data_IF_420491834771
#
_entry.id   IF_420491834771
#
_cell.length_a   1.000
_cell.length_b   1.000
_cell.length_c   1.000
_cell.angle_alpha   90.00
_cell.angle_beta   90.00
_cell.angle_gamma   90.00
#
_symmetry.space_group_name_H-M   'P 1'
#
loop_
_entity.id
_entity.type
_entity.pdbx_description
1 polymer ?
#
# COMPACT_ATOMS: atom_id res chain seq x y z
N UNK A 1 0.69 18.05 -12.95
CA UNK A 1 1.24 17.07 -12.56
C UNK A 1 2.08 16.16 -11.99
N UNK A 2 1.48 15.46 -11.14
CA UNK A 2 2.26 15.00 -9.68
C UNK A 2 3.10 13.31 -10.72
N UNK A 3 4.48 13.34 -10.20
CA UNK A 3 5.03 11.80 -10.22
C UNK A 3 5.50 11.31 -8.76
N UNK A 4 5.07 9.99 -8.78
CA UNK A 4 4.92 9.21 -7.60
C UNK A 4 5.60 8.18 -7.66
N UNK A 5 6.86 8.04 -6.80
CA UNK A 5 8.11 7.27 -6.63
C UNK A 5 7.58 6.33 -5.05
N UNK A 6 8.13 5.22 -5.46
CA UNK A 6 8.15 4.09 -4.28
C UNK A 6 8.76 4.42 -3.24
N UNK A 7 8.59 4.63 -1.87
CA UNK A 7 9.52 4.31 -0.96
C UNK A 7 10.20 3.07 -0.57
N UNK A 8 11.86 2.96 -0.14
CA UNK A 8 12.25 1.70 -0.44
C UNK A 8 11.57 0.57 0.60
N UNK A 9 11.69 -1.08 0.41
CA UNK A 9 10.64 -1.77 1.25
C UNK A 9 10.67 -1.53 2.76
N UNK A 10 12.34 -1.28 3.04
CA UNK A 10 13.03 -1.50 4.66
C UNK A 10 12.21 -0.22 5.49
N UNK A 11 12.15 1.03 4.63
CA UNK A 11 11.75 2.09 5.20
C UNK A 11 10.36 2.07 5.73
N UNK A 12 9.16 1.09 4.93
CA UNK A 12 8.13 0.79 5.08
C UNK A 12 7.62 -0.25 6.12
N UNK A 13 8.76 -0.72 5.75
CA UNK A 13 8.90 -2.10 7.19
C UNK A 13 9.26 -2.01 8.27
N UNK A 14 9.61 -0.24 8.43
CA UNK A 14 10.26 0.43 9.65
C UNK A 14 9.29 0.95 9.97
N UNK A 15 8.42 1.63 9.53
CA UNK A 15 7.56 2.54 9.28
C UNK A 15 6.36 1.64 10.21
N UNK A 16 6.16 0.56 9.93
CA UNK A 16 4.92 0.22 10.44
C UNK A 16 5.66 -1.59 11.36
N UNK A 17 6.52 -1.03 12.19
CA UNK A 17 6.75 -2.16 12.91
C UNK A 17 5.99 -2.66 14.05
N UNK A 18 5.44 -1.58 14.69
CA UNK A 18 4.45 -1.55 15.78
C UNK A 18 3.08 -2.32 15.52
N UNK A 19 2.60 -2.71 14.59
CA UNK A 19 1.59 -2.72 13.91
C UNK A 19 1.65 -4.44 13.20
N UNK A 20 0.17 -4.93 13.84
CA UNK A 20 0.17 -6.31 13.65
C UNK A 20 -1.10 -6.28 12.46
N UNK A 21 -1.81 -5.18 12.20
CA UNK A 21 -2.74 -4.85 11.29
C UNK A 21 -2.54 -3.58 10.29
N UNK A 22 -2.50 -3.59 8.99
CA UNK A 22 -2.27 -2.69 8.26
C UNK A 22 -3.49 -2.48 6.99
N UNK A 23 -3.71 -1.63 6.42
CA UNK A 23 -4.91 -1.45 5.38
C UNK A 23 -3.50 -0.67 4.34
N UNK A 24 -3.67 -1.49 3.28
CA UNK A 24 -2.69 -0.89 2.36
C UNK A 24 -3.75 -0.58 1.13
N UNK A 25 -3.92 0.86 1.14
CA UNK A 25 -4.43 1.79 0.06
C UNK A 25 -3.98 2.00 -0.96
N UNK A 26 -3.98 2.08 -2.59
CA UNK A 26 -3.63 2.16 -3.48
C UNK A 26 -4.78 3.35 -4.29
N UNK A 27 -4.35 4.17 -5.26
CA UNK A 27 -4.82 4.96 -5.92
C UNK A 27 -4.92 4.46 -7.32
N UNK A 28 -6.15 4.22 -8.07
CA UNK A 28 -5.66 3.71 -9.61
C UNK A 28 -5.55 5.37 -10.74
N UNK A 29 -5.86 6.25 -9.90
CA UNK A 29 -5.16 7.59 -11.05
C UNK A 29 -3.71 7.60 -11.16
N UNK A 30 -3.33 8.71 -10.81
CA UNK A 30 -1.70 9.84 -11.13
C UNK A 30 -0.87 8.51 -10.40
N UNK A 31 -1.17 8.01 -9.48
CA UNK A 31 0.18 7.13 -9.07
C UNK A 31 0.19 5.70 -9.99
N UNK A 32 -0.96 5.25 -10.60
CA UNK A 32 -0.65 4.01 -11.32
C UNK A 32 0.24 4.20 -12.58
N UNK A 33 -0.02 5.77 -13.14
CA UNK A 33 0.43 5.99 -14.44
C UNK A 33 2.05 6.19 -14.28
N UNK A 34 2.60 6.18 -12.75
CA UNK A 34 3.87 6.03 -12.22
C UNK A 34 4.61 4.69 -12.01
N UNK A 35 3.70 3.85 -11.95
CA UNK A 35 3.73 2.15 -11.60
C UNK A 35 4.14 2.37 -9.65
N UNK A 36 3.43 3.15 -9.25
CA UNK A 36 3.51 3.27 -7.64
C UNK A 36 2.40 3.07 -7.03
N UNK A 37 1.31 3.02 -7.70
CA UNK A 37 0.13 2.84 -6.77
C UNK A 37 -1.02 2.12 -8.28
N UNK A 38 -1.99 1.33 -7.31
CA UNK A 38 -2.67 0.35 -7.96
C UNK A 38 -3.31 -0.88 -8.17
N UNK A 39 -3.98 -1.65 -8.51
CA UNK A 39 -4.47 -2.64 -7.84
C UNK A 39 -2.87 -4.04 -7.95
N UNK A 40 -1.96 -3.89 -8.79
CA UNK A 40 -1.52 -4.81 -9.18
C UNK A 40 0.02 -4.03 -8.42
N UNK A 41 0.30 -3.16 -8.32
CA UNK A 41 1.47 -2.08 -7.48
C UNK A 41 1.03 -2.66 -5.49
N UNK A 42 -0.11 -2.35 -5.74
CA UNK A 42 -0.40 -2.76 -3.95
C UNK A 42 -0.90 -4.13 -3.62
N UNK A 43 -0.74 -5.41 -4.77
CA UNK A 43 -0.41 -6.80 -4.39
C UNK A 43 0.85 -6.80 -4.54
N UNK A 44 1.45 -6.57 -5.47
CA UNK A 44 2.95 -6.93 -5.16
C UNK A 44 3.82 -6.41 -3.80
N UNK A 45 3.31 -4.97 -3.64
CA UNK A 45 4.19 -4.55 -2.29
C UNK A 45 2.97 -5.06 -1.02
N UNK A 46 2.36 -5.76 -1.25
CA UNK A 46 1.58 -6.13 -0.17
C UNK A 46 2.12 -8.14 -0.12
N UNK A 47 2.20 -8.40 -1.23
CA UNK A 47 2.72 -10.14 -0.74
C UNK A 47 4.32 -9.59 -0.84
N UNK A 48 5.27 -8.77 -1.04
CA UNK A 48 6.58 -8.12 -0.82
C UNK A 48 7.02 -8.04 1.11
N UNK A 49 5.44 -7.40 1.25
CA UNK A 49 5.96 -7.33 3.14
C UNK A 49 5.42 -8.69 3.73
N UNK A 50 4.21 -9.43 3.27
CA UNK A 50 4.33 -10.54 4.30
C UNK A 50 5.27 -11.53 4.34
N UNK A 51 5.91 -11.91 3.43
CA UNK A 51 7.13 -12.35 2.62
C UNK A 51 8.40 -12.11 4.13
N UNK A 52 7.93 -10.59 4.12
CA UNK A 52 9.46 -9.80 5.06
C UNK A 52 9.35 -10.21 6.36
N UNK A 53 8.28 -9.93 6.81
CA UNK A 53 7.57 -10.45 8.06
C UNK A 53 7.44 -11.65 8.42
N UNK A 54 6.88 -12.77 7.30
CA UNK A 54 7.30 -13.63 7.71
C UNK A 54 8.77 -14.65 8.08
N UNK A 55 9.48 -13.99 7.54
CA UNK A 55 11.33 -14.06 7.48
C UNK A 55 11.24 -12.79 8.99
N UNK A 56 10.65 -12.89 9.90
CA UNK A 56 11.37 -12.06 10.74
C UNK A 56 10.20 -12.74 12.21
N UNK A 57 9.62 -13.78 11.61
CA UNK A 57 8.82 -14.52 12.76
C UNK A 57 7.73 -13.46 13.67
N UNK A 58 7.27 -12.49 12.88
CA UNK A 58 6.15 -11.34 13.33
C UNK A 58 4.79 -11.78 12.32
N UNK A 59 4.07 -12.69 11.56
CA UNK A 59 2.95 -12.53 10.87
C UNK A 59 2.04 -11.85 11.46
N UNK A 60 1.43 -10.59 10.45
CA UNK A 60 0.83 -9.33 10.31
C UNK A 60 -0.29 -9.21 9.38
N UNK A 61 -1.59 -9.02 9.45
CA UNK A 61 -2.63 -8.80 8.68
C UNK A 61 -2.57 -7.65 7.42
N UNK A 62 -2.52 -8.14 6.71
CA UNK A 62 -2.40 -6.68 5.17
C UNK A 62 -3.94 -6.85 4.37
N UNK A 63 -4.79 -6.18 4.91
CA UNK A 63 -5.90 -5.61 4.04
C UNK A 63 -5.33 -4.57 2.71
N UNK A 64 -5.82 -5.05 1.49
CA UNK A 64 -5.62 -4.52 0.41
C UNK A 64 -7.09 -3.94 0.32
N UNK A 65 -7.18 -2.31 -0.44
CA UNK A 65 -8.21 -1.60 -1.21
C UNK A 65 -7.29 -0.68 -2.32
N UNK A 66 -8.33 -0.77 -3.50
CA UNK A 66 -8.08 0.34 -4.05
C UNK A 66 -9.50 0.98 -4.59
N UNK A 67 -8.88 2.53 -4.89
CA UNK A 67 -9.79 3.36 -4.96
C UNK A 67 -9.72 3.87 -6.42
N UNK A 68 -10.78 4.25 -7.37
CA UNK A 68 -10.57 5.17 -8.48
C UNK A 68 -9.30 6.30 -8.29
N UNK A 69 -10.19 7.24 -7.34
CA UNK A 69 -9.08 8.59 -6.52
C UNK A 69 -9.01 8.99 -5.41
N UNK A 70 -7.84 9.09 -4.48
CA UNK A 70 -7.68 9.32 -3.56
C UNK A 70 -7.68 10.71 -3.20
N UNK A 71 -7.61 11.63 -4.21
CA UNK A 71 -7.66 13.03 -3.93
C UNK A 71 -9.36 13.32 -3.63
N UNK A 72 -9.90 12.53 -4.21
CA UNK A 72 -11.61 13.11 -4.07
C UNK A 72 -12.31 12.81 -2.95
N UNK A 73 -12.77 13.80 -2.12
CA UNK A 73 -13.48 12.84 -0.81
C UNK A 73 -14.27 12.00 -1.05
N UNK A 74 -15.25 11.97 -1.92
CA UNK A 74 -16.21 11.20 -2.14
C UNK A 74 -15.77 9.84 -2.45
N UNK A 75 -14.46 9.32 -3.14
CA UNK A 75 -13.96 8.01 -3.21
C UNK A 75 -12.78 7.57 -1.80
N UNK A 76 -13.25 8.63 -1.34
CA UNK A 76 -11.73 7.72 0.23
C UNK A 76 -12.98 7.45 1.31
N UNK A 77 -14.16 8.55 1.50
CA UNK A 77 -15.43 7.90 2.17
C UNK A 77 -15.48 5.92 1.92
N UNK A 78 -15.63 5.56 0.88
CA UNK A 78 -15.27 4.31 0.10
C UNK A 78 -14.55 3.41 1.16
N UNK A 79 -13.79 4.23 1.74
CA UNK A 79 -12.35 3.59 2.62
C UNK A 79 -13.05 2.47 4.25
N UNK A 80 -14.02 3.77 4.43
CA UNK A 80 -14.20 3.66 5.69
C UNK A 80 -15.27 2.52 6.29
#
# INVERSE_FOLDING_TARGET
>A
MVVAERKPIKEILAMMADYKKILLVGCKGCVTVCCAGGTKEVGILASALRIAKKKEGKPFEVIEKTLERQCDPEYIEQVA
#
